data_IF_894342897959
#
_entry.id   IF_894342897959
#
_cell.length_a   1.000
_cell.length_b   1.000
_cell.length_c   1.000
_cell.angle_alpha   90.00
_cell.angle_beta   90.00
_cell.angle_gamma   90.00
#
_symmetry.space_group_name_H-M   'P 1'
#
loop_
_entity.id
_entity.type
_entity.pdbx_description
1 polymer ?
#
# COMPACT_ATOMS: atom_id res chain seq x y z
N UNK A 1 13.22 13.95 -0.41
CA UNK A 1 13.95 12.53 0.46
C UNK A 1 15.60 12.82 0.45
N UNK A 2 16.04 12.69 -0.89
CA UNK A 2 17.50 12.88 -1.03
C UNK A 2 18.14 14.54 -0.06
N UNK A 3 17.33 15.63 -0.56
CA UNK A 3 17.96 17.10 0.22
C UNK A 3 17.43 16.93 1.46
N UNK A 4 17.00 16.20 2.13
CA UNK A 4 16.87 15.71 3.40
C UNK A 4 17.48 15.27 4.17
N UNK A 5 18.30 14.13 3.10
CA UNK A 5 19.19 13.34 3.56
C UNK A 5 20.78 14.01 3.33
N UNK A 6 20.89 15.13 2.46
CA UNK A 6 22.34 16.14 2.00
C UNK A 6 22.05 17.23 3.16
N UNK A 7 20.81 17.78 3.56
CA UNK A 7 20.88 18.94 4.32
C UNK A 7 21.20 18.07 5.96
N UNK A 8 20.95 17.32 6.15
CA UNK A 8 21.26 16.93 7.83
C UNK A 8 22.83 15.80 7.71
N UNK A 9 23.73 15.81 6.73
CA UNK A 9 24.82 15.30 6.80
C UNK A 9 25.53 16.22 6.79
N UNK A 10 25.37 16.98 6.10
CA UNK A 10 26.16 18.57 5.95
C UNK A 10 26.24 19.21 7.29
N UNK A 11 24.93 19.20 8.66
CA UNK A 11 24.79 19.27 9.47
C UNK A 11 25.30 18.40 10.76
N UNK A 12 25.72 17.67 10.29
CA UNK A 12 26.65 16.15 11.65
C UNK A 12 27.49 16.67 12.06
N UNK A 13 28.18 17.80 11.70
CA UNK A 13 29.28 18.43 12.52
C UNK A 13 28.38 19.31 13.57
N UNK A 14 27.57 19.54 13.50
CA UNK A 14 26.63 20.90 14.11
C UNK A 14 26.06 19.78 15.54
N UNK A 15 25.61 18.84 15.29
CA UNK A 15 24.76 17.95 16.31
C UNK A 15 26.01 17.50 17.57
N UNK A 16 27.52 17.82 17.41
CA UNK A 16 28.11 17.54 18.41
C UNK A 16 28.38 18.42 19.48
N UNK A 17 27.65 19.70 18.77
CA UNK A 17 27.64 21.01 19.63
C UNK A 17 26.17 21.10 20.86
N UNK A 18 25.33 20.45 20.21
CA UNK A 18 24.05 20.51 20.98
C UNK A 18 24.01 19.20 22.20
N UNK A 19 23.10 19.35 23.00
CA UNK A 19 22.77 18.65 24.37
C UNK A 19 21.86 17.69 24.09
N UNK A 20 21.89 16.64 25.35
CA UNK A 20 21.06 15.30 24.44
C UNK A 20 19.37 15.74 24.43
N UNK A 21 18.53 16.97 25.09
CA UNK A 21 17.37 17.10 24.83
C UNK A 21 17.38 17.77 23.64
N UNK A 22 17.93 18.61 23.00
CA UNK A 22 18.12 19.01 21.78
C UNK A 22 17.97 18.08 20.57
N UNK A 23 19.11 17.42 21.06
CA UNK A 23 19.34 16.10 19.82
C UNK A 23 17.74 15.39 19.75
N UNK A 24 17.16 14.73 20.81
CA UNK A 24 15.78 13.89 21.01
C UNK A 24 14.57 15.39 20.71
N UNK A 25 14.99 16.17 20.91
CA UNK A 25 13.91 16.86 20.00
C UNK A 25 14.26 17.14 18.37
N UNK A 26 15.30 17.22 17.71
CA UNK A 26 15.35 17.37 16.46
C UNK A 26 15.09 15.84 15.89
N UNK A 27 15.72 15.33 16.54
CA UNK A 27 15.44 13.72 15.96
C UNK A 27 13.78 13.11 15.94
N UNK A 28 13.30 13.67 17.31
CA UNK A 28 11.56 13.60 16.61
C UNK A 28 11.03 14.02 15.66
N UNK A 29 11.42 15.53 15.57
CA UNK A 29 10.82 15.75 14.26
C UNK A 29 11.55 15.70 12.83
N UNK A 30 13.17 14.95 13.02
CA UNK A 30 13.48 14.46 11.82
C UNK A 30 12.71 13.26 11.17
N UNK A 31 12.13 12.70 12.01
CA UNK A 31 11.35 11.28 12.65
C UNK A 31 10.11 11.16 11.67
N UNK A 32 9.31 12.11 11.74
CA UNK A 32 8.30 12.82 11.14
C UNK A 32 8.13 13.26 9.67
N UNK A 33 9.71 14.29 9.51
CA UNK A 33 10.05 14.66 8.17
C UNK A 33 9.98 14.14 7.12
N UNK A 34 10.10 12.97 6.46
CA UNK A 34 10.40 11.83 5.81
C UNK A 34 9.04 11.38 5.08
N UNK A 35 8.38 10.99 6.17
CA UNK A 35 6.51 10.71 6.37
C UNK A 35 6.19 11.87 5.64
N UNK A 36 5.91 13.18 6.46
CA UNK A 36 4.97 14.27 5.88
C UNK A 36 5.57 14.75 4.33
N UNK A 37 6.94 14.85 4.08
CA UNK A 37 7.26 14.43 2.53
C UNK A 37 6.94 13.35 1.50
N UNK A 38 6.26 12.11 1.89
CA UNK A 38 5.75 11.14 1.24
C UNK A 38 4.44 11.46 0.82
N UNK A 39 3.97 11.59 1.92
CA UNK A 39 2.31 12.10 1.71
C UNK A 39 1.90 13.32 1.17
N UNK A 40 3.24 14.55 1.18
CA UNK A 40 2.87 15.64 0.52
C UNK A 40 3.12 15.36 -1.17
N UNK A 41 4.12 13.96 -1.71
CA UNK A 41 4.46 14.00 -2.52
C UNK A 41 3.08 13.05 -3.76
N UNK A 42 2.69 11.95 -2.45
CA UNK A 42 1.50 11.17 -3.10
C UNK A 42 0.08 11.90 -3.33
N UNK A 43 -0.49 13.02 -2.46
CA UNK A 43 -0.90 14.10 -2.70
C UNK A 43 -1.04 14.86 -4.09
N UNK A 44 0.51 15.31 -4.64
CA UNK A 44 0.73 15.89 -5.46
C UNK A 44 0.71 14.50 -6.72
N UNK A 45 0.55 13.76 -6.64
CA UNK A 45 0.65 12.89 -7.51
C UNK A 45 -0.62 12.42 -8.04
N UNK A 46 -1.58 12.53 -6.99
CA UNK A 46 -3.07 11.93 -7.45
C UNK A 46 -3.54 13.60 -7.30
N UNK A 47 -3.87 13.84 -9.33
CA UNK A 47 -4.15 15.20 -9.71
C UNK A 47 -5.65 14.59 -10.23
N UNK A 48 -5.99 13.54 -10.58
CA UNK A 48 -7.57 13.16 -11.17
C UNK A 48 -8.34 13.19 -10.39
N UNK A 49 -8.10 12.60 -9.14
CA UNK A 49 -9.89 12.53 -8.26
C UNK A 49 -8.65 12.52 -6.78
N UNK A 50 -8.02 13.55 -6.07
CA UNK A 50 -7.77 13.80 -5.11
C UNK A 50 -8.33 13.42 -3.89
N UNK A 51 -7.73 12.29 -2.70
CA UNK A 51 -8.18 11.97 -1.90
C UNK A 51 -8.45 12.63 -0.80
N UNK A 52 -9.84 12.71 0.21
CA UNK A 52 -9.86 13.82 0.96
C UNK A 52 -8.54 13.63 2.48
N UNK A 53 -8.09 14.95 1.92
CA UNK A 53 -7.10 14.95 2.99
C UNK A 53 -7.16 14.49 4.69
N UNK A 54 -8.47 14.76 4.88
CA UNK A 54 -9.39 14.37 6.29
C UNK A 54 -8.87 12.73 6.43
N UNK A 55 -9.27 11.90 5.02
CA UNK A 55 -8.93 11.19 5.20
C UNK A 55 -7.86 10.19 5.53
N UNK A 56 -6.98 10.57 4.79
CA UNK A 56 -5.53 10.05 4.44
C UNK A 56 -4.58 10.45 6.25
N UNK A 57 -5.13 11.79 6.30
CA UNK A 57 -4.44 12.54 7.89
C UNK A 57 -4.96 11.11 8.95
N UNK A 58 -6.37 11.04 8.55
CA UNK A 58 -6.79 10.14 9.55
C UNK A 58 -6.23 8.62 9.48
N UNK A 59 -6.35 8.14 8.55
CA UNK A 59 -5.30 6.80 8.48
C UNK A 59 -3.91 6.81 8.73
N UNK A 60 -3.46 7.92 8.53
CA UNK A 60 -2.05 8.20 8.82
C UNK A 60 -1.83 8.34 10.57
N UNK A 61 -2.69 8.90 10.86
CA UNK A 61 -2.76 8.87 12.67
C UNK A 61 -2.97 7.96 13.26
N UNK A 62 -4.36 7.07 12.63
CA UNK A 62 -4.27 6.02 13.30
C UNK A 62 -3.50 4.74 13.15
N UNK A 63 -2.76 4.20 12.23
CA UNK A 63 -1.43 3.50 11.41
C UNK A 63 -0.02 4.12 12.28
N UNK A 64 0.25 5.03 12.90
CA UNK A 64 0.70 5.85 13.97
C UNK A 64 0.45 5.37 15.35
N UNK A 65 -0.73 5.86 15.89
CA UNK A 65 -1.42 5.42 17.00
C UNK A 65 -1.38 4.15 17.51
N UNK A 66 -1.75 3.28 16.24
CA UNK A 66 -1.69 1.81 16.63
C UNK A 66 -0.55 1.45 16.88
N UNK A 67 0.81 1.71 15.96
CA UNK A 67 2.20 1.49 15.85
C UNK A 67 2.63 1.73 17.55
N UNK A 68 1.96 3.14 18.01
CA UNK A 68 2.58 3.10 19.20
C UNK A 68 1.74 2.32 20.19
N UNK A 69 0.78 1.93 20.56
CA UNK A 69 0.45 1.14 21.28
C UNK A 69 0.37 -0.52 21.27
N UNK A 70 0.88 -0.64 20.04
CA UNK A 70 1.13 -2.49 19.97
C UNK A 70 2.54 -2.48 19.60
N UNK A 71 3.18 -1.93 18.96
CA UNK A 71 4.60 -2.22 18.61
C UNK A 71 5.61 -2.25 19.88
N UNK A 72 5.38 -1.40 20.98
CA UNK A 72 6.57 -1.49 21.82
C UNK A 72 6.28 -2.68 22.71
N UNK A 73 4.94 -2.95 23.63
CA UNK A 73 5.04 -4.12 24.05
C UNK A 73 5.27 -5.45 23.13
N UNK A 74 4.56 -5.55 22.23
CA UNK A 74 4.46 -6.81 21.26
C UNK A 74 6.06 -7.14 21.25
N UNK A 75 7.38 -5.91 21.16
CA UNK A 75 8.55 -6.49 20.74
C UNK A 75 9.38 -6.67 21.96
N UNK A 76 8.85 -5.87 22.60
CA UNK A 76 9.62 -5.61 24.24
C UNK A 76 9.37 -6.65 25.28
N UNK A 77 7.89 -6.92 24.82
CA UNK A 77 7.20 -7.38 26.30
C UNK A 77 7.12 -8.96 26.54
N UNK A 78 6.45 -8.66 24.65
CA UNK A 78 5.71 -10.76 24.52
C UNK A 78 6.86 -10.82 23.96
N UNK A 79 8.02 -10.76 22.96
CA UNK A 79 8.56 -11.65 22.28
C UNK A 79 9.97 -11.06 22.74
N UNK A 80 9.99 -10.28 23.74
CA UNK A 80 11.57 -9.78 23.64
C UNK A 80 12.22 -9.97 22.83
N UNK A 81 12.04 -9.06 21.36
CA UNK A 81 12.75 -9.51 20.65
C UNK A 81 14.74 -9.22 20.23
N UNK A 82 14.77 -8.00 21.00
CA UNK A 82 16.49 -7.87 21.44
C UNK A 82 17.33 -8.67 21.71
N UNK A 83 16.50 -9.79 22.89
CA UNK A 83 17.20 -10.77 23.37
C UNK A 83 17.40 -12.02 22.76
N UNK A 84 17.07 -11.95 21.31
CA UNK A 84 17.10 -13.47 20.51
C UNK A 84 17.29 -12.79 19.15
N UNK A 85 16.86 -11.97 18.29
CA UNK A 85 16.74 -11.59 17.10
C UNK A 85 17.56 -11.54 16.20
N UNK A 86 18.92 -10.92 16.54
CA UNK A 86 20.02 -10.96 16.46
C UNK A 86 21.76 -11.66 16.35
N UNK A 87 20.84 -12.72 17.23
CA UNK A 87 22.15 -13.90 17.62
C UNK A 87 22.52 -14.80 16.52
N UNK A 88 21.61 -14.92 15.67
CA UNK A 88 21.80 -15.78 14.43
C UNK A 88 21.12 -15.32 13.17
N UNK A 89 21.58 -15.42 12.05
CA UNK A 89 20.67 -14.84 10.31
C UNK A 89 19.67 -15.39 10.59
N UNK A 90 19.29 -16.65 10.80
CA UNK A 90 17.87 -16.83 10.60
C UNK A 90 17.33 -16.85 11.61
N UNK A 91 17.22 -16.50 12.74
CA UNK A 91 15.82 -15.93 13.96
C UNK A 91 16.26 -14.35 13.83
N UNK A 92 16.93 -13.61 13.04
CA UNK A 92 16.76 -12.44 12.40
C UNK A 92 16.33 -12.41 11.21
N UNK A 93 16.08 -13.29 10.28
CA UNK A 93 15.53 -13.38 8.83
C UNK A 93 13.94 -13.77 9.56
N UNK A 94 13.88 -15.18 10.22
CA UNK A 94 12.09 -15.01 10.56
C UNK A 94 11.90 -14.05 11.97
N UNK A 95 12.55 -13.28 12.69
CA UNK A 95 11.78 -12.03 13.49
C UNK A 95 11.58 -11.12 12.81
N UNK A 96 12.52 -10.50 11.70
CA UNK A 96 11.53 -9.72 10.60
C UNK A 96 10.60 -9.88 10.18
N UNK A 97 10.46 -11.13 9.35
CA UNK A 97 9.21 -11.66 8.99
C UNK A 97 7.91 -12.11 9.70
N UNK A 98 8.07 -12.41 10.65
CA UNK A 98 7.05 -13.33 11.73
C UNK A 98 6.24 -12.18 12.95
N UNK A 99 7.63 -11.06 12.94
CA UNK A 99 7.08 -9.84 14.60
C UNK A 99 6.83 -8.58 13.59
N UNK A 100 8.16 -7.88 13.03
CA UNK A 100 8.27 -7.10 12.26
C UNK A 100 7.44 -7.04 11.21
N UNK A 101 7.24 -7.88 10.61
CA UNK A 101 6.38 -7.67 9.03
C UNK A 101 4.98 -8.02 9.39
N UNK A 102 4.66 -8.87 10.47
CA UNK A 102 3.48 -9.22 10.48
C UNK A 102 2.68 -7.70 11.64
N UNK A 103 3.22 -7.65 12.22
CA UNK A 103 2.54 -6.45 13.34
C UNK A 103 2.38 -5.49 12.19
N UNK A 104 3.35 -5.28 11.28
CA UNK A 104 3.32 -3.88 10.72
C UNK A 104 2.34 -4.15 9.86
N UNK A 105 2.01 -5.34 9.12
CA UNK A 105 0.96 -5.37 8.25
C UNK A 105 -0.45 -5.35 8.79
N UNK A 106 -0.09 -6.13 10.06
CA UNK A 106 -1.37 -6.00 10.96
C UNK A 106 -2.21 -4.48 11.53
N UNK A 107 -1.05 -3.67 11.71
CA UNK A 107 -1.66 -2.53 11.92
C UNK A 107 -2.04 -1.88 10.54
N UNK A 108 -1.29 -2.00 9.12
CA UNK A 108 -1.85 -1.45 8.54
C UNK A 108 -3.04 -1.60 8.17
N UNK A 109 -3.42 -2.82 7.84
CA UNK A 109 -4.61 -3.52 7.76
C UNK A 109 -5.61 -2.65 8.42
N UNK A 110 -5.48 -2.90 10.19
CA UNK A 110 -6.85 -2.46 10.89
C UNK A 110 -6.19 -0.53 10.69
N UNK A 111 -5.43 0.37 10.69
CA UNK A 111 -5.80 1.47 10.05
C UNK A 111 -6.45 1.61 9.04
N UNK A 112 -6.29 0.92 7.81
CA UNK A 112 -6.99 1.33 6.76
C UNK A 112 -8.48 0.26 6.85
N UNK A 113 -9.03 -0.45 7.48
CA UNK A 113 -10.02 -1.27 7.57
C UNK A 113 -10.38 -0.84 8.32
N UNK A 114 -10.59 0.14 9.52
CA UNK A 114 -11.60 1.40 10.46
C UNK A 114 -11.74 2.48 10.32
N UNK A 115 -10.80 3.03 9.46
CA UNK A 115 -11.04 4.36 8.75
C UNK A 115 -11.62 4.63 7.36
N UNK A 116 -11.01 4.04 6.93
CA UNK A 116 -11.68 4.11 5.34
C UNK A 116 -12.11 3.07 4.77
N UNK A 117 -11.93 1.86 4.80
CA UNK A 117 -12.43 0.42 4.07
C UNK A 117 -14.07 0.59 3.48
N UNK A 118 -14.68 0.93 4.68
CA UNK A 118 -16.30 0.82 4.35
C UNK A 118 -16.82 2.16 3.94
N UNK A 119 -16.06 3.56 3.52
CA UNK A 119 -16.42 5.31 3.49
C UNK A 119 -16.86 4.75 2.06
N UNK A 120 -17.60 5.80 1.50
CA UNK A 120 -18.02 5.89 -0.07
C UNK A 120 -16.66 6.80 -0.66
N UNK A 121 -15.89 7.42 -0.46
CA UNK A 121 -14.82 8.01 -0.53
C UNK A 121 -14.09 6.97 -0.76
N UNK A 122 -13.76 5.43 -0.42
CA UNK A 122 -13.33 4.66 -0.80
C UNK A 122 -13.88 3.92 -2.24
N UNK A 123 -13.44 4.47 -3.56
CA UNK A 123 -14.51 4.39 -4.62
C UNK A 123 -13.67 3.67 -5.95
N UNK A 124 -12.09 3.87 -5.53
CA UNK A 124 -11.06 3.44 -6.53
C UNK A 124 -10.34 2.00 -5.78
N UNK A 125 -9.53 1.20 -6.74
CA UNK A 125 -8.59 0.27 -6.37
C UNK A 125 -7.38 1.09 -6.00
N UNK A 126 -7.26 2.42 -6.54
CA UNK A 126 -5.99 2.62 -6.38
C UNK A 126 -5.79 3.18 -4.35
N UNK A 127 -7.08 3.85 -4.06
CA UNK A 127 -6.96 4.00 -2.69
C UNK A 127 -6.67 3.24 -2.15
N UNK A 128 -7.25 2.46 -1.92
CA UNK A 128 -6.05 0.86 -1.21
C UNK A 128 -4.95 1.34 -1.31
N UNK A 129 -4.25 1.62 -1.98
CA UNK A 129 -2.45 1.72 -1.81
C UNK A 129 -2.34 2.97 -1.29
N UNK A 130 -2.98 4.44 -1.48
CA UNK A 130 -2.85 5.56 -1.12
C UNK A 130 -2.88 5.42 0.69
N UNK A 131 -4.12 4.88 0.63
CA UNK A 131 -4.36 5.12 2.53
C UNK A 131 -3.60 3.84 3.07
N UNK A 132 -2.84 2.86 2.26
CA UNK A 132 -2.24 1.37 2.81
C UNK A 132 -0.41 2.06 3.23
N UNK A 133 -0.41 2.87 2.42
CA UNK A 133 1.13 4.22 2.10
C UNK A 133 0.79 4.84 3.56
N UNK A 134 -0.39 5.97 3.47
CA UNK A 134 -0.50 6.44 4.76
C UNK A 134 -1.01 5.62 5.88
N UNK A 135 -0.85 4.66 6.19
CA UNK A 135 -1.01 4.07 7.38
C UNK A 135 0.81 3.45 7.85
N UNK A 136 1.44 2.89 6.54
CA UNK A 136 2.62 2.52 6.59
C UNK A 136 3.57 3.47 7.06
N UNK A 137 3.13 4.48 6.46
CA UNK A 137 4.14 6.34 7.18
C UNK A 137 3.87 6.27 8.57
N UNK A 138 2.91 6.17 9.23
CA UNK A 138 2.72 6.52 10.42
C UNK A 138 2.70 4.97 11.33
N UNK A 139 3.24 3.92 10.90
CA UNK A 139 3.95 3.05 11.46
C UNK A 139 5.60 3.29 11.28
N UNK A 140 5.90 3.44 10.35
CA UNK A 140 7.49 4.42 9.87
C UNK A 140 8.01 5.16 11.16
N UNK A 141 6.92 6.35 11.15
CA UNK A 141 7.01 7.39 11.89
C UNK A 141 7.56 6.98 13.26
N UNK A 142 6.62 5.88 14.09
CA UNK A 142 6.83 5.44 15.60
C UNK A 142 7.81 4.43 15.17
N UNK A 143 8.79 3.84 14.68
CA UNK A 143 9.74 3.23 14.26
C UNK A 143 10.97 4.32 14.51
N UNK A 144 11.00 5.36 13.95
CA UNK A 144 11.96 6.37 14.00
C UNK A 144 11.95 6.73 15.38
N UNK A 145 10.33 7.23 16.39
CA UNK A 145 10.45 7.76 17.10
C UNK A 145 10.82 6.56 18.33
N UNK A 146 10.70 5.45 18.12
CA UNK A 146 10.98 4.85 18.98
C UNK A 146 13.13 4.27 19.06
N UNK A 147 13.80 4.56 17.81
CA UNK A 147 15.09 4.98 17.73
C UNK A 147 15.96 5.69 18.36
N UNK A 148 15.01 6.95 17.95
CA UNK A 148 15.23 8.20 18.55
C UNK A 148 15.52 8.28 20.11
N UNK A 149 14.59 7.75 21.05
CA UNK A 149 14.59 7.46 22.02
C UNK A 149 15.12 6.23 22.96
N UNK A 150 15.59 5.56 22.13
CA UNK A 150 16.56 4.34 22.78
C UNK A 150 18.02 4.70 22.58
N UNK A 151 17.93 5.74 21.80
CA UNK A 151 19.72 6.08 21.56
C UNK A 151 19.76 7.29 22.05
N UNK A 152 19.21 7.88 23.31
CA UNK A 152 19.09 8.89 23.62
C UNK A 152 19.34 10.47 22.76
N UNK A 153 18.65 9.99 21.65
CA UNK A 153 18.88 11.34 20.19
C UNK A 153 19.08 10.68 19.43
N UNK A 154 19.42 11.63 18.13
CA UNK A 154 19.82 11.35 16.73
C UNK A 154 21.05 11.62 16.50
N UNK A 155 22.59 10.68 15.64
CA UNK A 155 22.85 10.89 14.79
C UNK A 155 22.63 11.97 13.27
N UNK A 156 22.91 12.95 13.71
CA UNK A 156 22.10 13.59 12.14
C UNK A 156 22.09 13.54 10.84
N UNK A 157 23.81 12.85 10.22
CA UNK A 157 24.23 11.86 9.36
C UNK A 157 23.75 10.65 9.44
N UNK A 158 23.66 9.72 9.94
CA UNK A 158 23.46 8.47 9.98
C UNK A 158 21.70 8.01 10.17
N UNK A 159 21.58 8.81 11.52
CA UNK A 159 19.96 9.12 11.78
C UNK A 159 18.73 9.36 10.49
N UNK A 160 19.10 10.50 9.62
CA UNK A 160 18.49 10.77 8.81
C UNK A 160 18.56 9.89 7.13
N UNK A 161 19.36 9.28 7.06
CA UNK A 161 19.76 8.19 6.16
C UNK A 161 18.47 7.16 6.26
N UNK A 162 18.86 6.84 7.89
CA UNK A 162 18.07 5.39 8.35
C UNK A 162 16.55 5.70 8.24
N UNK A 163 16.14 7.30 8.98
CA UNK A 163 15.04 7.53 8.45
C UNK A 163 14.36 7.37 7.24
N UNK A 164 14.93 8.07 6.17
CA UNK A 164 14.18 8.11 4.66
C UNK A 164 14.66 6.46 4.34
N UNK A 165 15.37 5.21 5.22
CA UNK A 165 15.25 3.90 4.69
C UNK A 165 14.03 3.45 5.06
N UNK A 166 13.65 3.40 6.29
CA UNK A 166 12.96 3.16 7.47
C UNK A 166 11.14 3.46 6.65
N UNK A 167 11.30 4.45 6.19
CA UNK A 167 9.91 5.22 5.81
C UNK A 167 9.84 4.38 4.86
N UNK A 168 10.89 4.37 3.42
CA UNK A 168 10.64 3.81 2.48
C UNK A 168 10.24 2.13 2.45
N UNK A 169 10.47 1.64 3.22
CA UNK A 169 10.77 0.08 3.90
C UNK A 169 9.00 -0.16 3.93
N UNK A 170 8.30 0.67 5.15
CA UNK A 170 7.35 0.48 5.67
C UNK A 170 5.94 1.11 4.48
N UNK A 171 6.62 2.37 3.48
CA UNK A 171 5.54 2.51 2.75
C UNK A 171 5.38 1.56 1.54
N UNK A 172 6.68 1.00 0.87
CA UNK A 172 6.42 0.29 0.14
C UNK A 172 5.89 -1.08 0.42
N UNK A 173 5.94 -1.89 1.12
CA UNK A 173 5.68 -2.71 1.59
C UNK A 173 3.88 -2.39 2.01
N UNK A 174 3.73 -1.70 2.82
CA UNK A 174 1.97 -1.04 2.17
C UNK A 174 1.20 -1.22 1.20
N UNK A 175 2.16 -0.48 0.19
CA UNK A 175 1.91 -0.38 -0.85
C UNK A 175 0.87 -1.57 -1.87
N UNK A 176 1.62 -2.78 -1.18
CA UNK A 176 1.39 -4.55 -1.81
C UNK A 176 -0.19 -4.45 -1.32
N UNK A 177 -0.19 -4.00 0.26
CA UNK A 177 -1.01 -4.58 1.07
C UNK A 177 -2.41 -3.70 1.02
N UNK A 178 -2.12 -2.71 0.21
CA UNK A 178 -3.20 -1.50 0.00
C UNK A 178 -3.59 -2.02 -1.50
N UNK A 179 -3.00 -2.82 -2.40
CA UNK A 179 -3.41 -3.51 -3.88
C UNK A 179 -4.43 -4.55 -3.56
N UNK A 180 -3.95 -5.32 -2.39
CA UNK A 180 -5.30 -6.34 -2.33
C UNK A 180 -5.83 -6.23 -1.23
N UNK A 181 -5.95 -5.08 -0.58
CA UNK A 181 -7.40 -4.21 -0.09
C UNK A 181 -8.18 -3.10 -1.15
N UNK A 182 -7.27 -2.81 -1.93
CA UNK A 182 -8.30 -2.21 -2.82
C UNK A 182 -9.01 -3.29 -4.14
N UNK A 183 -8.42 -4.09 -4.33
CA UNK A 183 -9.29 -5.61 -5.37
C UNK A 183 -10.34 -6.08 -4.30
N UNK A 184 -9.89 -6.39 -3.35
CA UNK A 184 -11.08 -6.98 -2.17
C UNK A 184 -12.45 -6.41 -1.98
N UNK A 185 -12.06 -4.73 -2.26
CA UNK A 185 -13.18 -3.95 -2.21
C UNK A 185 -14.50 -4.17 -3.27
N UNK A 186 -13.53 -4.12 -4.17
CA UNK A 186 -14.10 -4.40 -5.50
C UNK A 186 -14.27 -5.37 -6.25
N UNK A 187 -13.85 -6.25 -5.87
CA UNK A 187 -14.21 -7.94 -6.78
C UNK A 187 -14.27 -8.76 -5.74
N UNK A 188 -14.86 -9.81 -6.00
CA UNK A 188 -15.25 -10.74 -5.80
C UNK A 188 -14.12 -11.73 -5.30
N UNK A 189 -13.47 -11.48 -4.13
CA UNK A 189 -12.32 -12.13 -4.36
C UNK A 189 -12.35 -13.46 -2.85
N UNK A 190 -11.77 -14.62 -3.54
CA UNK A 190 -11.45 -15.65 -2.30
C UNK A 190 -11.12 -15.13 -0.80
N UNK A 191 -11.98 -16.09 0.07
CA UNK A 191 -11.17 -15.60 1.38
C UNK A 191 -9.92 -15.44 2.05
N UNK A 192 -8.93 -16.34 0.90
CA UNK A 192 -7.82 -16.30 0.96
C UNK A 192 -6.77 -14.87 0.96
N UNK A 193 -7.50 -14.29 -0.07
CA UNK A 193 -6.82 -13.58 -0.79
C UNK A 193 -6.07 -11.86 0.03
N UNK A 194 -7.04 -11.32 1.02
CA UNK A 194 -6.26 -10.53 1.88
C UNK A 194 -5.87 -11.32 3.07
N UNK A 195 -6.09 -12.45 3.37
CA UNK A 195 -4.84 -12.94 4.39
C UNK A 195 -3.33 -13.26 3.85
N UNK A 196 -3.44 -13.77 2.56
CA UNK A 196 -2.11 -13.35 1.15
C UNK A 196 -1.39 -12.24 0.86
N UNK A 197 -2.50 -11.36 0.89
CA UNK A 197 -1.88 -9.92 0.99
C UNK A 197 -1.03 -9.97 2.13
N UNK A 198 -1.67 -9.77 3.58
CA UNK A 198 -0.85 -9.51 4.61
C UNK A 198 0.50 -10.07 5.00
N UNK A 199 0.39 -11.55 4.55
CA UNK A 199 1.39 -12.58 4.74
C UNK A 199 2.72 -12.10 3.68
N UNK A 200 2.42 -11.79 2.24
CA UNK A 200 2.83 -10.95 1.30
C UNK A 200 3.27 -9.39 1.73
N UNK A 201 2.98 -8.98 2.49
CA UNK A 201 3.56 -7.54 3.09
C UNK A 201 4.15 -7.72 4.12
N UNK A 202 3.71 -8.65 5.05
CA UNK A 202 4.82 -9.00 6.02
C UNK A 202 5.97 -9.37 5.36
N UNK A 203 6.19 -10.58 5.02
CA UNK A 203 7.30 -10.97 4.19
C UNK A 203 8.10 -9.99 3.76
N UNK A 204 7.61 -9.15 2.76
CA UNK A 204 8.28 -7.84 2.38
C UNK A 204 8.84 -7.33 3.05
N UNK A 205 8.30 -6.89 4.34
CA UNK A 205 8.72 -5.89 5.06
C UNK A 205 10.15 -6.28 6.03
N UNK A 206 10.06 -8.10 6.30
CA UNK A 206 10.68 -8.41 6.89
C UNK A 206 12.06 -8.86 6.24
N UNK A 207 11.72 -8.79 4.71
CA UNK A 207 12.69 -9.49 3.85
C UNK A 207 13.80 -7.69 4.00
N UNK A 208 13.06 -6.87 3.73
CA UNK A 208 13.49 -5.46 3.47
C UNK A 208 14.30 -5.11 4.50
N UNK A 209 13.84 -5.40 5.62
CA UNK A 209 14.79 -5.09 6.93
C UNK A 209 16.11 -5.91 7.26
N UNK A 210 15.55 -7.29 6.96
CA UNK A 210 16.13 -8.13 7.31
C UNK A 210 17.98 -7.87 5.91
N UNK A 211 17.35 -7.38 4.73
CA UNK A 211 18.67 -7.44 4.02
C UNK A 211 19.60 -5.85 4.27
N UNK A 212 18.54 -4.50 4.94
CA UNK A 212 19.24 -3.72 5.18
C UNK A 212 19.99 -3.77 6.07
N UNK A 213 19.59 -4.79 7.43
CA UNK A 213 20.53 -4.88 8.68
C UNK A 213 21.84 -5.84 8.09
N UNK A 214 21.50 -6.38 6.80
CA UNK A 214 23.16 -7.67 6.32
C UNK A 214 23.53 -6.54 6.06
N UNK A 215 23.05 -5.54 5.20
CA UNK A 215 23.88 -4.60 4.32
C UNK A 215 24.76 -4.17 5.03
N UNK A 216 24.86 -4.17 6.62
CA UNK A 216 26.11 -3.65 7.66
C UNK A 216 25.78 -2.13 7.89
N UNK A 217 24.66 -1.72 7.74
CA UNK A 217 24.55 -0.26 8.25
C UNK A 217 23.86 0.10 9.84
N UNK A 218 23.49 -1.13 10.39
CA UNK A 218 23.37 -1.07 11.81
C UNK A 218 24.75 -0.54 12.68
N UNK A 219 25.84 -1.15 12.11
CA UNK A 219 27.42 -0.73 12.38
C UNK A 219 28.10 0.55 12.36
N UNK A 220 28.31 1.26 12.98
CA UNK A 220 29.06 2.44 13.60
C UNK A 220 29.92 2.80 11.86
N UNK A 221 30.57 1.78 11.56
CA UNK A 221 31.56 2.01 10.60
C UNK A 221 30.91 1.56 9.13
N UNK A 222 29.69 1.15 9.18
CA UNK A 222 29.45 0.69 7.56
C UNK A 222 28.99 1.83 6.70
N UNK A 223 29.07 1.59 5.44
CA UNK A 223 28.74 2.70 4.55
C UNK A 223 27.55 3.41 4.34
N UNK A 224 27.31 3.95 5.21
CA UNK A 224 25.69 4.76 5.07
C UNK A 224 24.77 4.68 4.04
N UNK A 225 25.64 5.14 2.57
CA UNK A 225 25.39 5.64 1.50
C UNK A 225 25.14 3.87 0.48
N UNK A 226 25.36 3.08 1.34
CA UNK A 226 25.12 1.92 0.83
C UNK A 226 23.68 1.52 1.18
N UNK A 227 23.21 1.65 2.26
CA UNK A 227 22.19 1.57 2.83
C UNK A 227 20.95 1.91 2.38
N UNK A 228 21.27 3.51 1.69
CA UNK A 228 20.33 4.55 1.30
C UNK A 228 20.35 3.38 -0.06
N UNK A 229 21.05 3.38 -0.79
CA UNK A 229 20.98 2.60 -1.94
C UNK A 229 20.34 1.28 -2.02
N UNK A 230 20.44 0.63 -1.22
CA UNK A 230 19.98 -1.01 -1.64
C UNK A 230 18.46 -0.29 -0.96
N UNK A 231 18.06 -0.06 0.13
CA UNK A 231 16.76 0.55 0.42
C UNK A 231 16.26 1.15 -0.35
N UNK A 232 16.80 2.14 -1.61
CA UNK A 232 16.03 2.68 -2.67
C UNK A 232 15.79 1.35 -3.51
N UNK A 233 16.85 0.70 -3.84
CA UNK A 233 16.79 0.22 -4.92
C UNK A 233 16.09 -1.48 -4.53
N UNK A 234 15.90 -1.82 -3.51
CA UNK A 234 14.36 -2.59 -2.59
C UNK A 234 13.08 -2.04 -3.02
N UNK A 235 13.03 -0.52 -3.14
CA UNK A 235 12.11 0.12 -3.05
C UNK A 235 11.19 0.13 -4.39
N UNK A 236 12.26 0.51 -5.51
CA UNK A 236 11.98 0.63 -7.02
C UNK A 236 11.85 -0.64 -7.23
N UNK A 237 12.31 -1.96 -7.01
CA UNK A 237 11.99 -3.34 -6.94
C UNK A 237 10.54 -3.95 -6.89
N UNK A 238 9.62 -3.02 -5.39
CA UNK A 238 8.39 -3.50 -4.85
C UNK A 238 7.50 -2.48 -5.79
N UNK A 239 8.15 -0.95 -5.86
CA UNK A 239 7.15 -0.19 -6.19
C UNK A 239 6.83 -0.77 -7.90
N UNK A 240 7.96 -1.02 -8.63
CA UNK A 240 7.42 -1.81 -9.56
C UNK A 240 6.96 -2.47 -10.17
N UNK A 241 6.95 -3.76 -8.96
CA UNK A 241 5.58 -4.27 -8.93
C UNK A 241 4.45 -4.63 -8.58
N UNK A 242 3.99 -3.29 -7.71
CA UNK A 242 2.55 -3.13 -7.36
C UNK A 242 2.48 -2.24 -8.87
N UNK A 243 3.12 -1.34 -9.77
CA UNK A 243 2.85 -0.59 -10.65
C UNK A 243 2.58 -2.01 -11.78
N UNK A 244 2.87 -2.55 -11.98
CA UNK A 244 2.73 -3.94 -12.90
C UNK A 244 1.41 -4.54 -12.51
N UNK A 245 0.98 -5.16 -11.22
CA UNK A 245 0.38 -5.39 -10.34
C UNK A 245 -1.30 -4.59 -10.84
N UNK A 246 -0.93 -3.46 -10.91
CA UNK A 246 -2.22 -2.70 -10.92
C UNK A 246 -2.63 -2.36 -12.65
N UNK A 247 -1.34 -2.46 -13.76
CA UNK A 247 -1.31 -1.99 -14.91
C UNK A 247 -1.92 -4.05 -15.81
N UNK A 248 -1.48 -4.42 -14.71
CA UNK A 248 -2.40 -5.87 -14.95
C UNK A 248 -3.98 -6.25 -14.80
N UNK A 249 -3.58 -5.67 -13.74
CA UNK A 249 -5.27 -5.73 -13.27
C UNK A 249 -6.45 -4.87 -14.09
N UNK A 250 -5.91 -3.70 -14.48
CA UNK A 250 -6.51 -2.72 -15.00
C UNK A 250 -6.69 -3.35 -17.33
N UNK A 251 -6.07 -4.04 -17.39
CA UNK A 251 -6.00 -4.11 -18.69
C UNK A 251 -6.98 -5.63 -18.71
N UNK A 252 -6.99 -6.69 -17.57
CA UNK A 252 -8.03 -7.75 -17.63
C UNK A 252 -9.37 -6.92 -17.31
N UNK A 253 -9.63 -5.93 -16.77
CA UNK A 253 -11.13 -5.24 -16.88
C UNK A 253 -11.70 -4.83 -17.87
N UNK A 254 -10.82 -4.26 -18.93
CA UNK A 254 -10.18 -3.17 -19.92
C UNK A 254 -11.08 -4.47 -21.17
N UNK A 255 -10.58 -5.68 -20.98
CA UNK A 255 -10.64 -6.61 -21.76
C UNK A 255 -12.14 -7.43 -21.25
N UNK A 256 -12.50 -7.51 -20.24
CA UNK A 256 -13.53 -8.56 -20.08
C UNK A 256 -15.02 -6.92 -20.33
N UNK A 257 -14.86 -5.73 -20.21
CA UNK A 257 -15.58 -5.13 -21.01
C UNK A 257 -15.50 -5.37 -22.25
N UNK A 258 -14.25 -5.22 -23.07
CA UNK A 258 -14.79 -5.41 -24.68
C UNK A 258 -15.11 -6.61 -24.71
N UNK A 259 -15.18 -7.72 -24.23
CA UNK A 259 -15.83 -8.73 -24.73
C UNK A 259 -17.71 -8.50 -24.04
N UNK A 260 -18.02 -7.72 -23.25
CA UNK A 260 -19.14 -8.09 -22.83
C UNK A 260 -19.81 -6.96 -23.68
N UNK A 261 -19.21 -5.57 -24.67
CA UNK A 261 -20.18 -4.85 -25.38
C UNK A 261 -19.82 -5.17 -26.67
N UNK A 262 -19.06 -6.63 -26.88
CA UNK A 262 -19.44 -7.17 -28.22
C UNK A 262 -20.46 -8.29 -28.14
N UNK A 263 -20.11 -8.81 -27.25
CA UNK A 263 -21.78 -9.79 -26.70
C UNK A 263 -22.45 -9.29 -27.00
N UNK A 264 -23.38 -8.23 -26.43
CA UNK A 264 -24.36 -7.42 -26.63
C UNK A 264 -24.72 -7.15 -27.76
N UNK A 265 -23.67 -6.84 -28.93
CA UNK A 265 -24.31 -6.18 -30.42
C UNK A 265 -24.75 -7.58 -31.08
N UNK A 266 -24.62 -8.67 -31.28
CA UNK A 266 -24.78 -9.85 -31.87
C UNK A 266 -26.15 -10.65 -31.70
N UNK A 267 -26.52 -10.15 -30.10
CA UNK A 267 -27.87 -10.00 -29.75
C UNK A 267 -29.12 -9.19 -30.30
N UNK A 268 -28.75 -8.18 -30.55
CA UNK A 268 -29.60 -6.95 -31.00
C UNK A 268 -30.13 -6.88 -32.34
N UNK A 269 -29.73 -7.84 -33.21
CA UNK A 269 -30.03 -7.95 -34.56
C UNK A 269 -31.87 -8.82 -34.50
N UNK A 270 -33.00 -7.86 -34.20
CA UNK A 270 -34.32 -8.14 -34.61
C UNK A 270 -34.30 -8.99 -35.99
N UNK A 271 -34.54 -10.65 -35.52
CA UNK A 271 -35.28 -11.04 -36.48
C UNK A 271 -36.23 -10.43 -37.25
N UNK A 272 -36.20 -9.69 -38.64
CA UNK A 272 -37.39 -8.89 -38.79
C UNK A 272 -38.00 -10.40 -39.57
N UNK A 273 -39.36 -10.41 -39.30
CA UNK A 273 -40.10 -11.41 -39.91
C UNK A 273 -40.53 -11.20 -41.17
N UNK A 274 -39.72 -11.14 -42.48
CA UNK A 274 -40.11 -10.90 -43.29
C UNK A 274 -41.40 -11.77 -44.21
N UNK A 275 -42.49 -11.44 -43.86
CA UNK A 275 -43.73 -11.58 -44.26
C UNK A 275 -43.95 -11.66 -45.58
N UNK A 276 -43.83 -12.94 -46.25
CA UNK A 276 -44.12 -12.87 -47.50
C UNK A 276 -45.34 -12.54 -48.04
N UNK A 277 -45.99 -11.82 -48.75
CA UNK A 277 -47.61 -11.99 -49.19
C UNK A 277 -47.47 -12.15 -50.46
N UNK A 278 -47.94 -13.70 -50.54
CA UNK A 278 -48.25 -14.34 -51.60
C UNK A 278 -49.22 -13.93 -51.95
N UNK A 279 -49.63 -13.52 -52.80
CA UNK A 279 -51.44 -13.33 -53.90
C UNK A 279 -52.08 -14.32 -54.07
N UNK A 280 -53.37 -14.28 -52.92
CA UNK A 280 -54.26 -15.28 -53.33
C UNK A 280 -55.28 -14.50 -54.55
N UNK A 281 -55.26 -15.50 -55.30
CA UNK A 281 -55.81 -14.69 -56.90
C UNK A 281 -57.31 -15.29 -56.63
N UNK A 282 -58.40 -14.02 -56.54
CA UNK A 282 -60.00 -14.19 -56.58
C UNK A 282 -60.25 -15.14 -57.41
N UNK A 283 -60.68 -16.30 -57.35
CA UNK A 283 -61.83 -16.71 -58.48
C UNK A 283 -63.21 -16.97 -58.01
N UNK A 284 -64.19 -16.52 -58.28
CA UNK A 284 -65.38 -16.37 -58.59
C UNK A 284 -66.14 -17.82 -58.29
N UNK A 285 -67.41 -17.76 -57.15
CA UNK A 285 -68.22 -19.10 -57.31
C UNK A 285 -69.50 -18.28 -56.96
N UNK A 286 -70.31 -18.38 -57.97
CA UNK A 286 -71.76 -18.16 -58.22
C UNK A 286 -72.65 -18.48 -56.84
N UNK A 287 -73.58 -17.61 -56.72
CA UNK A 287 -74.79 -18.06 -55.79
C UNK A 287 -75.61 -19.19 -56.18
N UNK A 288 -76.11 -19.97 -55.43
CA UNK A 288 -77.62 -20.39 -55.39
C UNK A 288 -78.26 -20.32 -54.27
N UNK A 289 -79.85 -19.99 -54.16
CA UNK A 289 -81.10 -19.65 -52.89
C UNK A 289 -81.54 -21.06 -53.19
N UNK A 290 -81.98 -21.47 -52.15
CA UNK A 290 -83.17 -22.43 -51.80
C UNK A 290 -83.51 -22.58 -50.17
N UNK A 291 -84.17 -21.96 -50.07
CA UNK A 291 -85.57 -22.12 -49.28
C UNK A 291 -85.80 -23.37 -48.46
N UNK A 292 -86.63 -22.62 -47.05
CA UNK A 292 -87.09 -23.40 -46.24
C UNK A 292 -86.70 -24.23 -45.10
N UNK A 293 -87.68 -23.92 -44.06
CA UNK A 293 -88.58 -24.46 -43.10
C UNK A 293 -88.01 -24.04 -41.48
#
# INVERSE_FOLDING_TARGET
>A
LIIFVVVFNLLAGVGAALDDAALILLGLAMAVTPALLWLVIFYRLDRAEPEPRRLVAGVYLTGLLLAAALRVPIFTVIFATDAWMGVYWWSQLLGNILIVGMVSAAIVYGAVRVVVFDNPEFDERLDGIIYAVAAGLGVATISNFVYVLQHGGVDLGIGSIRMVVDTLGYASAASILGYFMGQARFEKTPLIYLPGGVLLSATLTGLYFFLIERSGANSFTGDVWRDLLVGVFLTLVIMGAVAWLVRRANEETARVTQLSASGDSWEAKPATPTITTSNITTSNITTTEGDAA
#
